data_IF_251811947195
#
_entry.id   IF_251811947195
#
_cell.length_a   1.000
_cell.length_b   1.000
_cell.length_c   1.000
_cell.angle_alpha   90.00
_cell.angle_beta   90.00
_cell.angle_gamma   90.00
#
_symmetry.space_group_name_H-M   'P 1'
#
loop_
_entity.id
_entity.type
_entity.pdbx_description
1 polymer ?
#
# COMPACT_ATOMS: atom_id res chain seq x y z
N UNK A 1 -23.71 -3.43 -79.97
CA UNK A 1 -22.81 -4.25 -79.14
C UNK A 1 -22.93 -3.32 -77.62
N UNK A 2 -23.48 -3.27 -76.51
CA UNK A 2 -23.98 -2.62 -75.62
C UNK A 2 -22.65 -3.09 -74.62
N UNK A 3 -21.52 -1.93 -74.05
CA UNK A 3 -20.68 -2.94 -73.01
C UNK A 3 -21.23 -2.62 -71.32
N UNK A 4 -21.83 -3.43 -70.85
CA UNK A 4 -22.41 -3.60 -69.40
C UNK A 4 -20.77 -3.22 -68.52
N UNK A 5 -20.44 -2.04 -67.95
CA UNK A 5 -19.56 -1.99 -67.06
C UNK A 5 -20.36 -2.85 -65.46
N UNK A 6 -19.69 -3.65 -64.80
CA UNK A 6 -20.02 -4.33 -64.00
C UNK A 6 -19.69 -3.41 -62.82
N UNK A 7 -20.21 -2.66 -61.67
CA UNK A 7 -19.45 -2.01 -60.84
C UNK A 7 -19.83 -2.73 -59.20
N UNK A 8 -18.05 -3.18 -59.20
CA UNK A 8 -18.25 -4.10 -57.85
C UNK A 8 -18.10 -2.95 -56.69
N UNK A 9 -19.60 -3.04 -55.59
CA UNK A 9 -19.37 -2.23 -54.36
C UNK A 9 -18.52 -2.88 -53.33
N UNK A 10 -17.33 -2.49 -53.12
CA UNK A 10 -16.70 -2.73 -51.91
C UNK A 10 -16.93 -2.44 -50.63
N UNK A 11 -17.72 -3.22 -50.06
CA UNK A 11 -18.08 -2.70 -48.77
C UNK A 11 -17.37 -2.48 -47.65
N UNK A 12 -16.80 -1.28 -47.35
CA UNK A 12 -15.84 -1.23 -46.53
C UNK A 12 -16.95 -1.19 -45.13
N UNK A 13 -16.55 -2.22 -44.46
CA UNK A 13 -16.93 -2.58 -43.13
C UNK A 13 -15.91 -1.97 -42.17
N UNK A 14 -16.61 -1.16 -41.60
CA UNK A 14 -15.88 -0.02 -41.20
C UNK A 14 -15.95 -0.64 -39.46
N UNK A 15 -14.89 -1.89 -38.77
CA UNK A 15 -15.54 -2.49 -37.31
C UNK A 15 -14.99 -0.92 -36.57
N UNK A 16 -15.95 -0.60 -36.35
CA UNK A 16 -15.74 0.62 -35.08
C UNK A 16 -15.32 -0.24 -33.69
N UNK A 17 -14.53 -0.40 -33.66
CA UNK A 17 -13.48 -1.51 -32.30
C UNK A 17 -13.93 -0.13 -31.47
N UNK A 18 -15.13 -0.71 -30.54
CA UNK A 18 -15.37 0.46 -29.69
C UNK A 18 -14.28 0.03 -28.41
N UNK A 19 -13.23 0.05 -28.37
CA UNK A 19 -12.07 0.12 -27.37
C UNK A 19 -12.75 0.58 -26.52
N UNK A 20 -13.17 0.53 -25.45
CA UNK A 20 -13.67 1.55 -24.27
C UNK A 20 -12.35 2.60 -24.09
N UNK A 21 -12.66 3.80 -23.62
CA UNK A 21 -11.72 4.83 -23.60
C UNK A 21 -10.66 4.24 -22.61
N UNK A 22 -9.30 3.85 -22.37
CA UNK A 22 -8.45 3.24 -21.88
C UNK A 22 -8.87 4.02 -20.99
N UNK A 23 -8.32 3.47 -19.52
CA UNK A 23 -7.55 4.60 -18.18
C UNK A 23 -7.11 5.66 -18.41
N UNK A 24 -6.88 6.64 -17.89
CA UNK A 24 -6.06 7.57 -17.61
C UNK A 24 -4.80 7.01 -17.27
N UNK A 25 -3.25 7.55 -18.14
CA UNK A 25 -2.14 6.88 -17.74
C UNK A 25 -1.91 7.65 -15.83
N UNK A 26 -1.38 6.85 -15.30
CA UNK A 26 -0.38 7.23 -13.78
C UNK A 26 0.85 7.24 -13.78
N UNK A 27 1.20 7.74 -12.67
CA UNK A 27 2.22 7.83 -12.54
C UNK A 27 2.34 7.89 -10.82
N UNK A 28 3.22 7.26 -10.26
CA UNK A 28 3.63 7.30 -8.88
C UNK A 28 5.21 7.45 -8.48
N UNK A 29 5.50 8.65 -7.88
CA UNK A 29 6.91 8.97 -8.01
C UNK A 29 7.21 9.02 -6.70
N UNK A 30 8.46 7.94 -6.26
CA UNK A 30 8.98 8.11 -5.11
C UNK A 30 10.58 8.67 -4.84
N UNK A 31 9.70 10.51 -4.82
CA UNK A 31 10.95 11.60 -5.14
C UNK A 31 12.02 11.44 -4.12
N UNK A 32 13.34 11.38 -4.65
CA UNK A 32 14.45 11.06 -4.16
C UNK A 32 14.97 12.66 -3.36
N UNK A 33 14.66 12.51 -2.03
CA UNK A 33 14.21 13.20 -1.15
C UNK A 33 15.82 13.60 0.27
N UNK A 34 16.51 12.25 -0.12
CA UNK A 34 17.35 11.68 0.75
C UNK A 34 16.53 10.93 1.88
N UNK A 35 17.00 11.07 3.07
CA UNK A 35 16.53 10.53 3.98
C UNK A 35 14.82 11.11 4.65
N UNK A 36 13.75 10.02 3.95
CA UNK A 36 12.44 10.56 4.35
C UNK A 36 11.91 10.07 3.51
N UNK A 37 10.48 10.20 3.35
CA UNK A 37 9.51 9.89 2.38
C UNK A 37 9.00 10.98 2.24
N UNK A 38 9.23 11.29 0.30
CA UNK A 38 7.86 12.17 -0.55
C UNK A 38 7.72 11.45 -1.52
N UNK A 39 6.12 11.02 -1.94
CA UNK A 39 5.55 10.60 -3.00
C UNK A 39 4.45 10.97 -3.76
N UNK A 40 4.81 11.17 -5.23
CA UNK A 40 3.58 12.01 -5.62
C UNK A 40 2.88 11.47 -6.89
N UNK A 41 1.48 10.68 -6.37
CA UNK A 41 0.85 10.41 -7.58
C UNK A 41 -0.06 11.09 -8.59
N UNK A 42 0.16 11.37 -9.79
CA UNK A 42 -0.65 11.91 -10.47
C UNK A 42 -1.17 11.14 -11.83
N UNK A 43 -2.65 11.41 -12.19
CA UNK A 43 -2.88 10.99 -13.38
C UNK A 43 -3.02 11.91 -14.22
N UNK A 44 -3.76 11.08 -15.91
CA UNK A 44 -3.75 12.12 -17.02
C UNK A 44 -4.98 12.78 -16.98
N UNK A 45 -6.11 12.53 -16.08
CA UNK A 45 -7.26 12.98 -15.32
C UNK A 45 -6.62 14.29 -14.69
N UNK A 46 -5.79 14.80 -14.23
CA UNK A 46 -5.00 15.77 -13.39
C UNK A 46 -5.67 15.74 -12.25
N UNK A 47 -5.47 14.31 -11.92
CA UNK A 47 -5.57 14.29 -10.16
C UNK A 47 -4.72 13.96 -9.47
N UNK A 48 -4.17 15.22 -8.49
CA UNK A 48 -2.77 14.99 -7.87
C UNK A 48 -2.62 14.85 -6.54
N UNK A 49 -1.77 13.73 -6.11
CA UNK A 49 -1.93 13.09 -4.42
C UNK A 49 -0.18 13.55 -3.95
N UNK A 50 0.04 14.10 -2.59
CA UNK A 50 1.84 14.44 -2.49
C UNK A 50 1.38 13.81 -1.04
N UNK A 51 1.74 12.51 -0.68
CA UNK A 51 1.46 11.68 0.12
C UNK A 51 3.50 11.49 0.73
N UNK A 52 3.27 12.24 2.10
CA UNK A 52 4.57 12.85 2.56
C UNK A 52 5.71 13.72 1.94
N UNK A 53 6.31 14.81 2.75
CA UNK A 53 7.00 15.38 1.83
C UNK A 53 8.54 15.86 1.93
N UNK A 54 8.97 14.40 3.19
CA UNK A 54 10.78 14.54 3.31
C UNK A 54 10.91 14.96 4.42
N UNK A 55 11.94 15.84 4.88
CA UNK A 55 12.60 16.67 5.86
C UNK A 55 12.43 18.15 5.55
N UNK A 56 11.99 19.16 6.60
CA UNK A 56 11.93 20.78 6.03
C UNK A 56 12.82 21.02 4.99
N UNK A 57 14.24 20.57 5.02
CA UNK A 57 15.50 21.56 3.87
C UNK A 57 15.37 20.65 2.73
N UNK A 58 14.15 19.73 2.38
CA UNK A 58 13.97 18.96 0.94
C UNK A 58 12.75 19.51 0.21
N UNK A 59 12.38 20.34 0.77
CA UNK A 59 10.75 20.73 0.27
C UNK A 59 11.42 21.41 -0.92
N UNK A 60 12.23 22.11 -1.29
CA UNK A 60 12.57 22.62 -2.09
C UNK A 60 12.37 21.19 -3.60
N UNK A 61 13.16 20.55 -3.17
CA UNK A 61 13.40 19.14 -4.39
C UNK A 61 11.74 18.66 -4.35
N UNK A 62 10.81 18.40 -3.72
CA UNK A 62 9.59 18.30 -3.44
C UNK A 62 8.87 19.31 -4.68
N UNK A 63 8.75 20.43 -4.13
CA UNK A 63 8.41 21.48 -5.37
C UNK A 63 8.74 21.72 -6.74
N UNK A 64 9.95 21.30 -6.77
CA UNK A 64 10.77 20.83 -8.08
C UNK A 64 10.27 20.08 -8.56
N UNK A 65 9.81 19.31 -8.23
CA UNK A 65 9.33 18.25 -8.91
C UNK A 65 7.64 18.05 -9.40
N UNK A 66 6.87 19.26 -8.34
CA UNK A 66 5.73 19.74 -8.68
C UNK A 66 5.36 20.89 -9.99
N UNK A 67 6.62 21.24 -10.25
CA UNK A 67 6.66 22.12 -11.65
C UNK A 67 5.97 22.26 -12.48
N UNK A 68 4.86 22.95 -12.98
CA UNK A 68 3.87 22.65 -13.53
C UNK A 68 2.45 22.30 -13.02
N UNK A 69 2.03 21.62 -11.43
CA UNK A 69 1.28 21.51 -11.15
C UNK A 69 0.30 22.81 -10.07
N UNK A 70 -1.05 22.74 -10.57
CA UNK A 70 -1.47 23.99 -10.35
C UNK A 70 -2.14 24.15 -9.07
N UNK A 71 -2.37 22.62 -8.60
CA UNK A 71 -2.93 22.20 -6.83
C UNK A 71 -2.70 21.08 -6.38
N UNK A 72 -2.80 20.60 -5.17
CA UNK A 72 -2.66 19.66 -4.51
C UNK A 72 -4.14 18.76 -4.16
N UNK A 73 -4.91 17.80 -5.10
CA UNK A 73 -6.26 17.69 -4.53
C UNK A 73 -6.07 16.96 -3.39
N UNK A 74 -5.15 16.49 -3.19
CA UNK A 74 -4.74 15.68 -1.75
C UNK A 74 -3.62 15.92 -0.98
N UNK A 75 -3.22 15.93 -0.35
CA UNK A 75 -1.92 15.60 0.78
C UNK A 75 -2.34 14.43 1.89
N UNK A 76 -1.58 13.55 1.68
CA UNK A 76 -1.48 12.79 2.68
C UNK A 76 -0.10 12.55 3.81
N UNK A 77 0.11 12.76 5.25
CA UNK A 77 1.00 12.55 5.63
C UNK A 77 0.93 10.86 6.71
N UNK A 78 1.66 10.04 6.49
CA UNK A 78 1.76 8.37 6.89
C UNK A 78 1.60 8.65 8.27
N UNK A 79 2.94 9.59 9.19
CA UNK A 79 3.00 9.58 10.39
C UNK A 79 4.01 10.85 10.32
N UNK A 80 4.42 11.42 11.90
CA UNK A 80 4.41 12.74 12.42
C UNK A 80 5.79 12.84 12.64
N UNK A 81 6.31 11.83 12.02
CA UNK A 81 8.35 12.13 11.64
C UNK A 81 8.60 12.95 10.67
N UNK A 82 9.75 13.96 11.27
CA UNK A 82 10.35 14.71 10.71
C UNK A 82 10.08 14.76 9.00
N UNK A 83 11.09 13.41 8.99
CA UNK A 83 11.71 12.95 7.53
C UNK A 83 10.26 12.75 6.77
N UNK A 84 9.10 12.49 6.75
CA UNK A 84 7.55 12.55 6.50
C UNK A 84 7.11 13.90 6.58
N UNK A 85 6.78 14.74 7.78
CA UNK A 85 5.89 15.66 7.62
C UNK A 85 6.50 17.43 7.58
N UNK A 86 8.27 17.04 7.49
CA UNK A 86 8.70 17.98 7.17
C UNK A 86 8.91 19.49 6.44
N UNK A 87 8.40 18.97 5.53
CA UNK A 87 8.40 19.87 4.29
C UNK A 87 7.11 20.18 3.85
N UNK A 88 5.88 19.40 4.25
CA UNK A 88 4.76 19.44 4.16
C UNK A 88 4.25 20.75 4.30
N UNK A 89 4.62 21.71 5.81
CA UNK A 89 4.19 23.04 5.86
C UNK A 89 4.59 23.89 4.40
N UNK A 90 5.74 23.75 4.05
CA UNK A 90 6.29 24.57 3.20
C UNK A 90 5.57 24.73 1.76
N UNK A 91 5.39 22.87 1.58
CA UNK A 91 4.48 22.70 0.37
C UNK A 91 3.35 23.22 0.11
N UNK A 92 2.22 23.28 1.40
CA UNK A 92 0.98 23.70 1.45
C UNK A 92 1.42 25.22 1.53
N UNK A 93 2.49 26.10 1.93
CA UNK A 93 2.46 27.54 1.96
C UNK A 93 2.87 28.20 -0.07
N UNK A 94 3.57 27.48 -0.34
CA UNK A 94 4.10 27.75 -1.85
C UNK A 94 2.60 27.55 -2.98
N UNK A 95 1.81 26.17 -2.55
CA UNK A 95 1.08 26.29 -3.52
C UNK A 95 -0.39 25.81 -3.11
N UNK A 96 -1.92 25.73 -3.65
CA UNK A 96 -3.13 25.13 -2.93
C UNK A 96 -2.94 24.25 -3.07
N UNK A 97 -4.09 23.84 -1.64
CA UNK A 97 -4.23 22.11 -1.48
C UNK A 97 -4.85 22.31 -1.51
N UNK A 98 -5.86 21.14 -1.48
CA UNK A 98 -7.58 21.64 -1.43
C UNK A 98 -8.47 20.31 0.03
N UNK A 99 -7.38 19.57 -0.08
CA UNK A 99 -7.30 18.88 1.59
C UNK A 99 -6.48 17.96 2.42
N UNK A 100 -6.57 17.33 2.93
CA UNK A 100 -5.57 16.90 4.07
C UNK A 100 -6.20 15.69 4.34
N UNK A 101 -5.45 14.65 4.46
CA UNK A 101 -5.62 13.21 5.14
C UNK A 101 -4.27 12.83 6.16
N UNK A 102 -4.88 12.51 7.62
CA UNK A 102 -3.59 12.03 8.37
C UNK A 102 -3.79 11.00 9.24
N UNK A 103 -3.08 10.12 10.17
CA UNK A 103 -3.24 8.71 11.02
C UNK A 103 -4.07 9.29 11.91
N UNK A 104 -4.17 10.65 11.96
CA UNK A 104 -5.53 11.21 13.23
C UNK A 104 -4.63 11.23 14.39
N UNK A 105 -3.58 10.76 15.27
CA UNK A 105 -2.88 10.62 16.48
C UNK A 105 -2.07 12.53 16.72
N UNK A 106 -2.62 12.75 17.31
CA UNK A 106 -1.39 13.82 18.15
C UNK A 106 0.14 13.37 18.03
N UNK A 107 0.88 13.87 17.93
CA UNK A 107 2.59 13.98 17.93
C UNK A 107 3.00 15.76 18.74
N UNK A 108 4.02 14.98 20.02
CA UNK A 108 4.36 16.25 20.87
C UNK A 108 5.91 16.84 19.78
N UNK A 109 5.61 17.41 18.61
CA UNK A 109 7.00 17.75 17.88
C UNK A 109 6.43 19.19 17.39
N UNK A 110 7.38 19.78 17.34
CA UNK A 110 7.59 21.74 16.61
C UNK A 110 7.09 21.37 14.95
N UNK A 111 7.85 20.45 14.59
CA UNK A 111 7.51 20.17 13.02
C UNK A 111 5.56 19.34 13.05
N UNK A 112 5.21 18.96 13.28
CA UNK A 112 3.86 18.79 13.59
C UNK A 112 2.81 19.84 13.89
N UNK A 113 3.41 20.75 15.50
CA UNK A 113 2.07 21.85 15.75
C UNK A 113 2.36 22.37 14.64
N UNK A 114 3.63 23.08 13.91
CA UNK A 114 4.08 23.93 12.81
C UNK A 114 2.70 23.61 11.62
N UNK A 115 2.74 22.26 11.19
CA UNK A 115 1.92 21.82 10.43
C UNK A 115 0.61 22.30 10.33
N UNK A 116 -0.09 21.86 11.47
CA UNK A 116 -1.23 22.19 12.45
C UNK A 116 -1.38 23.08 11.96
N UNK A 117 -0.91 24.17 12.07
CA UNK A 117 -0.95 25.97 11.98
C UNK A 117 -1.44 26.34 11.02
N UNK A 118 -0.70 25.79 10.24
CA UNK A 118 -0.60 25.93 8.68
C UNK A 118 -1.85 25.69 8.15
N UNK A 119 -2.48 23.86 8.26
CA UNK A 119 -3.71 23.16 7.86
C UNK A 119 -5.36 24.42 8.68
N UNK A 120 -4.55 24.82 9.44
CA UNK A 120 -5.65 25.52 10.57
C UNK A 120 -5.47 26.83 9.73
N UNK A 121 -4.70 27.79 9.52
CA UNK A 121 -4.37 28.91 9.16
C UNK A 121 -5.00 28.95 7.29
N UNK A 122 -4.54 28.36 6.71
CA UNK A 122 -5.37 28.06 5.07
C UNK A 122 -6.41 27.39 5.39
N UNK A 123 -7.05 26.58 6.35
CA UNK A 123 -9.01 26.43 6.52
C UNK A 123 -8.69 25.19 5.90
N UNK A 124 -7.88 24.16 5.53
CA UNK A 124 -7.18 23.05 4.35
C UNK A 124 -8.48 22.20 5.31
N UNK A 125 -9.23 21.65 4.96
CA UNK A 125 -10.49 20.33 5.27
C UNK A 125 -9.38 19.23 5.60
N UNK A 126 -9.43 18.74 7.19
CA UNK A 126 -8.52 17.49 7.04
C UNK A 126 -9.34 16.80 7.75
N UNK A 127 -8.82 15.26 7.34
CA UNK A 127 -9.84 13.69 7.42
C UNK A 127 -8.86 13.49 8.08
N UNK A 128 -9.23 12.08 8.74
CA UNK A 128 -8.26 11.09 9.48
C UNK A 128 -8.77 9.86 9.16
N UNK A 129 -7.58 9.00 8.51
CA UNK A 129 -7.90 7.88 7.57
C UNK A 129 -7.51 7.15 8.82
N UNK A 130 -8.72 5.80 8.01
CA UNK A 130 -9.29 4.60 8.79
C UNK A 130 -9.13 3.59 7.97
N UNK A 131 -9.01 2.05 8.84
CA UNK A 131 -8.63 0.91 8.29
C UNK A 131 -10.06 0.63 7.38
N UNK A 132 -10.25 -0.07 5.90
CA UNK A 132 -11.41 -0.08 5.11
C UNK A 132 -11.78 1.07 4.52
N UNK A 133 -10.88 2.07 4.80
CA UNK A 133 -11.75 3.64 4.23
C UNK A 133 -11.08 2.88 2.58
N UNK A 134 -11.81 3.94 1.66
CA UNK A 134 -11.60 3.63 0.18
C UNK A 134 -12.01 4.99 -0.50
N UNK A 135 -11.02 5.68 -0.81
CA UNK A 135 -11.02 7.28 -1.56
C UNK A 135 -10.98 6.41 -3.52
N UNK A 136 -11.07 7.67 -4.23
CA UNK A 136 -11.09 7.80 -5.62
C UNK A 136 -10.30 8.69 -5.76
N UNK A 137 -9.20 8.26 -6.23
CA UNK A 137 -7.71 9.28 -6.40
C UNK A 137 -7.82 9.25 -8.46
N UNK A 138 -8.58 10.41 -8.75
CA UNK A 138 -9.45 10.16 -10.46
C UNK A 138 -9.38 9.16 -10.81
N UNK A 139 -8.71 8.47 -11.57
CA UNK A 139 -8.87 6.81 -12.02
C UNK A 139 -8.01 5.98 -11.15
N UNK A 140 -7.51 6.49 -9.94
CA UNK A 140 -7.05 5.48 -9.25
C UNK A 140 -7.82 4.88 -7.77
N UNK A 141 -8.07 4.07 -7.57
CA UNK A 141 -8.63 3.25 -5.77
C UNK A 141 -7.61 3.44 -5.02
N UNK A 142 -7.97 3.96 -4.13
CA UNK A 142 -6.66 4.33 -2.68
C UNK A 142 -7.58 3.54 -1.28
N UNK A 143 -6.73 2.54 -1.08
CA UNK A 143 -7.71 1.65 0.04
C UNK A 143 -6.94 1.53 0.89
N UNK A 144 -7.52 2.01 2.15
CA UNK A 144 -6.23 2.67 3.96
C UNK A 144 -6.60 0.92 4.51
N UNK A 145 -5.62 0.39 4.71
CA UNK A 145 -5.00 -0.48 5.22
C UNK A 145 -4.64 -0.45 6.89
N UNK A 146 -4.28 0.93 7.27
CA UNK A 146 -3.76 1.12 8.28
C UNK A 146 -4.13 3.10 8.59
N UNK A 147 -4.36 3.42 9.97
CA UNK A 147 -4.48 2.90 11.25
C UNK A 147 -5.57 1.97 11.89
N UNK A 148 -6.04 1.17 12.35
CA UNK A 148 -6.56 0.18 12.71
C UNK A 148 -6.85 0.85 14.62
N UNK A 149 -5.47 1.57 15.42
CA UNK A 149 -5.49 1.55 16.40
C UNK A 149 -4.27 2.74 17.01
N UNK A 150 -4.12 3.19 17.79
CA UNK A 150 -3.13 3.80 18.33
C UNK A 150 -1.78 3.23 18.94
N UNK A 151 -0.51 3.04 17.94
CA UNK A 151 0.27 2.36 18.43
C UNK A 151 1.68 3.17 19.53
N UNK A 152 2.61 2.93 20.14
CA UNK A 152 3.59 3.37 20.97
C UNK A 152 4.54 4.25 20.04
N UNK A 153 5.06 3.12 19.13
CA UNK A 153 6.12 3.61 18.34
C UNK A 153 5.34 4.13 17.25
N UNK A 154 5.54 5.48 16.46
CA UNK A 154 5.39 6.81 15.52
C UNK A 154 5.00 5.85 14.29
N UNK A 155 6.42 5.58 13.99
CA UNK A 155 6.28 4.86 12.82
C UNK A 155 5.30 3.71 12.26
N UNK A 156 4.95 2.72 13.35
CA UNK A 156 3.92 1.85 13.35
C UNK A 156 2.13 2.22 13.03
N UNK A 157 2.49 3.99 13.11
CA UNK A 157 1.45 4.92 13.24
C UNK A 157 0.75 5.51 11.88
N UNK A 158 1.70 4.51 11.21
CA UNK A 158 1.79 5.20 9.62
C UNK A 158 0.95 4.92 8.83
N UNK A 159 -0.01 5.32 8.09
CA UNK A 159 -1.11 5.28 7.26
C UNK A 159 -0.80 4.33 5.96
N UNK A 160 -1.43 2.90 6.31
CA UNK A 160 -0.99 2.23 4.85
C UNK A 160 -1.95 1.90 4.08
N UNK A 161 -1.64 2.75 2.62
CA UNK A 161 -2.53 2.32 1.16
C UNK A 161 -1.69 1.34 0.27
N UNK A 162 -3.35 0.68 -0.11
CA UNK A 162 -3.20 -0.19 -1.46
C UNK A 162 -3.82 0.75 -2.34
N UNK A 163 -2.82 1.03 -3.49
CA UNK A 163 -3.28 1.76 -4.42
C UNK A 163 -3.65 1.37 -5.54
N UNK A 164 -4.76 0.92 -6.46
CA UNK A 164 -5.24 0.19 -7.09
C UNK A 164 -5.28 1.07 -8.48
N UNK A 165 -4.29 0.96 -9.51
CA UNK A 165 -4.32 1.78 -10.85
C UNK A 165 -4.90 0.61 -11.69
N UNK A 166 -5.76 -0.38 -12.30
CA UNK A 166 -6.39 -1.00 -12.46
C UNK A 166 -5.97 -2.08 -12.25
N UNK A 167 -5.51 -3.24 -12.62
CA UNK A 167 -4.90 -4.53 -12.76
C UNK A 167 -3.26 -4.17 -12.20
N UNK A 168 -2.86 -2.66 -11.88
CA UNK A 168 -1.25 -2.63 -11.09
C UNK A 168 -2.06 -1.92 -9.94
N UNK A 169 -1.51 -2.73 -8.77
CA UNK A 169 -1.34 -2.22 -7.35
C UNK A 169 -0.12 -1.85 -6.66
N UNK A 170 -0.01 -0.71 -6.39
CA UNK A 170 1.44 -0.36 -5.57
C UNK A 170 0.40 -0.53 -4.06
N UNK A 171 1.74 -0.77 -2.99
CA UNK A 171 1.41 -0.64 -1.65
C UNK A 171 2.19 0.17 -0.92
N UNK A 172 1.73 1.57 -0.61
CA UNK A 172 2.45 2.46 0.13
C UNK A 172 2.24 2.29 1.98
N UNK A 173 3.68 2.20 2.76
CA UNK A 173 3.66 1.55 3.83
C UNK A 173 3.79 2.95 5.19
N UNK A 174 4.74 4.13 4.23
CA UNK A 174 5.00 4.66 5.28
C UNK A 174 6.04 4.24 5.92
N UNK A 175 6.36 3.70 7.29
CA UNK A 175 7.05 3.66 8.26
C UNK A 175 7.47 2.21 8.41
N UNK A 176 6.16 1.51 8.03
CA UNK A 176 5.34 0.52 9.45
C UNK A 176 6.91 -0.61 9.52
N UNK A 177 6.49 -0.58 10.57
CA UNK A 177 7.78 -2.07 11.34
C UNK A 177 6.67 -3.28 11.15
N UNK A 178 7.59 -3.82 11.92
CA UNK A 178 6.71 -5.62 12.36
C UNK A 178 6.05 -5.48 13.11
N UNK A 179 5.74 -4.52 13.66
CA UNK A 179 4.47 -4.55 14.93
C UNK A 179 3.07 -4.62 14.20
N UNK A 180 3.24 -3.35 13.28
CA UNK A 180 1.98 -3.05 11.94
C UNK A 180 1.70 -3.52 10.97
N UNK A 181 3.53 -4.42 10.68
CA UNK A 181 3.21 -5.56 9.45
C UNK A 181 2.26 -6.88 9.97
N UNK A 182 2.61 -7.30 10.95
CA UNK A 182 2.18 -8.46 11.53
C UNK A 182 0.40 -7.89 11.73
N UNK A 183 0.16 -6.92 12.57
CA UNK A 183 -1.47 -6.54 12.22
C UNK A 183 -2.17 -6.77 11.43
N UNK A 184 -1.74 -6.05 9.99
CA UNK A 184 -2.12 -6.35 9.25
C UNK A 184 -2.31 -7.52 8.41
N UNK A 185 -1.31 -8.81 8.55
CA UNK A 185 -1.27 -10.08 8.57
C UNK A 185 -1.82 -10.84 9.41
N UNK A 186 -2.73 -10.51 10.37
CA UNK A 186 -3.56 -10.72 11.34
C UNK A 186 -4.51 -10.69 11.11
N UNK A 187 -4.94 -9.37 10.36
CA UNK A 187 -6.14 -8.65 9.91
C UNK A 187 -7.25 -9.46 9.05
N UNK A 188 -5.78 -10.07 8.28
CA UNK A 188 -6.26 -10.85 6.82
C UNK A 188 -6.59 -10.29 5.85
N UNK A 189 -5.98 -8.94 5.80
CA UNK A 189 -6.49 -7.94 4.85
C UNK A 189 -6.05 -8.24 3.37
N UNK A 190 -6.04 -7.83 2.15
CA UNK A 190 -5.31 -8.38 0.90
C UNK A 190 -4.01 -7.01 0.83
N UNK A 191 -3.02 -8.03 0.76
CA UNK A 191 -1.58 -7.34 0.68
C UNK A 191 -1.01 -7.05 -0.45
N UNK A 192 -2.02 -7.97 -1.47
CA UNK A 192 -1.04 -8.35 -2.82
C UNK A 192 -0.79 -6.88 -3.91
N UNK A 193 0.51 -6.94 -3.83
CA UNK A 193 1.00 -5.74 -5.21
C UNK A 193 2.13 -5.97 -5.70
N UNK A 194 1.70 -5.66 -6.95
CA UNK A 194 3.27 -5.67 -8.25
C UNK A 194 4.63 -4.76 -7.66
N UNK A 195 4.06 -3.63 -7.20
CA UNK A 195 5.10 -2.57 -6.64
C UNK A 195 5.17 -2.38 -4.83
N UNK A 196 6.14 -2.22 -4.14
CA UNK A 196 6.17 -2.41 -2.68
C UNK A 196 6.70 -0.84 -2.76
N UNK A 197 6.73 0.46 -1.81
CA UNK A 197 6.91 0.75 -1.39
C UNK A 197 7.58 0.10 -0.06
N UNK A 198 9.17 0.25 0.32
CA UNK A 198 9.41 -0.34 1.19
C UNK A 198 9.59 0.73 2.69
N UNK A 199 8.77 -0.17 3.62
CA UNK A 199 8.50 0.53 4.99
C UNK A 199 10.05 1.06 5.57
N UNK A 200 9.65 2.03 6.11
CA UNK A 200 10.81 2.51 6.99
C UNK A 200 12.11 2.57 6.52
N UNK A 201 12.67 2.78 5.43
CA UNK A 201 13.59 3.30 4.34
C UNK A 201 14.13 2.03 4.38
N UNK A 202 13.63 0.65 4.70
CA UNK A 202 14.73 -0.33 4.68
C UNK A 202 15.39 -0.28 5.70
N UNK A 203 15.01 -0.25 7.21
CA UNK A 203 15.35 -0.62 7.98
C UNK A 203 14.89 -1.81 8.41
N UNK A 204 16.15 -2.50 9.49
CA UNK A 204 15.94 -4.14 9.87
C UNK A 204 14.82 -4.34 10.42
N UNK A 205 13.88 -2.95 10.95
CA UNK A 205 13.08 -3.14 11.71
C UNK A 205 11.60 -3.55 10.93
N UNK A 206 11.64 -3.30 9.74
CA UNK A 206 10.28 -3.33 8.54
C UNK A 206 10.73 -4.32 7.52
N UNK A 207 9.65 -4.96 6.49
CA UNK A 207 9.75 -6.11 5.32
C UNK A 207 10.12 -7.33 5.59
N UNK A 208 9.73 -7.67 7.16
CA UNK A 208 9.54 -9.02 7.59
C UNK A 208 9.04 -9.99 6.64
N UNK A 209 9.98 -11.13 6.66
CA UNK A 209 9.64 -12.33 5.52
C UNK A 209 7.80 -12.99 5.17
N UNK A 210 7.50 -12.89 6.20
CA UNK A 210 5.62 -13.27 6.27
C UNK A 210 5.15 -11.92 5.47
N UNK A 211 5.80 -10.87 5.82
CA UNK A 211 4.94 -9.72 5.33
C UNK A 211 5.03 -9.71 3.51
N UNK A 212 6.54 -9.87 3.39
CA UNK A 212 6.79 -9.83 2.07
C UNK A 212 6.35 -10.85 1.01
N UNK A 213 6.28 -12.33 1.61
CA UNK A 213 5.33 -13.61 1.36
C UNK A 213 3.56 -12.70 0.62
N UNK A 214 3.04 -12.51 1.86
CA UNK A 214 1.97 -11.83 1.51
C UNK A 214 1.79 -11.10 0.92
N UNK A 215 2.84 -10.07 0.23
CA UNK A 215 2.57 -8.90 -0.67
C UNK A 215 3.06 -9.42 -1.50
N UNK A 216 4.12 -10.29 -2.05
CA UNK A 216 4.48 -10.67 -3.81
C UNK A 216 4.65 -9.90 -4.66
N UNK A 217 5.92 -8.66 -3.96
CA UNK A 217 6.20 -7.86 -4.48
C UNK A 217 6.68 -8.26 -6.10
N UNK A 218 6.84 -7.21 -6.84
CA UNK A 218 7.66 -7.96 -8.42
C UNK A 218 9.20 -6.72 -8.19
N UNK A 219 8.61 -5.79 -7.78
CA UNK A 219 9.39 -4.17 -7.69
C UNK A 219 9.04 -3.90 -6.34
N UNK A 220 10.37 -3.74 -5.63
CA UNK A 220 10.55 -2.75 -4.07
C UNK A 220 11.07 -1.52 -4.40
N UNK A 221 10.69 -0.61 -3.79
CA UNK A 221 11.62 1.14 -4.19
C UNK A 221 11.53 1.37 -2.48
N UNK A 222 12.78 1.73 -2.40
CA UNK A 222 13.27 2.43 -1.11
C UNK A 222 13.58 3.95 -1.00
N UNK A 223 12.90 4.21 -0.38
CA UNK A 223 13.55 6.08 0.08
C UNK A 223 14.51 5.91 0.65
N UNK A 224 15.83 6.44 0.30
CA UNK A 224 16.53 6.66 0.93
C UNK A 224 18.15 7.10 0.73
N UNK A 225 18.53 7.90 1.32
CA UNK A 225 19.40 9.08 1.07
C UNK A 225 20.69 8.49 1.50
N UNK A 226 21.60 8.98 0.14
CA UNK A 226 22.98 8.72 -0.10
C UNK A 226 24.05 8.81 1.29
N UNK A 227 23.66 10.11 1.82
CA UNK A 227 24.55 9.74 3.16
C UNK A 227 23.59 9.84 4.44
N UNK A 228 23.02 9.00 4.67
CA UNK A 228 22.13 8.39 5.44
C UNK A 228 22.71 8.31 6.74
N UNK A 229 22.96 8.18 7.96
CA UNK A 229 23.24 7.79 9.23
C UNK A 229 22.65 6.39 9.87
N UNK A 230 21.89 6.06 9.08
CA UNK A 230 21.24 4.96 9.88
C UNK A 230 21.56 3.92 9.48
N UNK A 231 22.52 3.51 8.36
CA UNK A 231 23.25 2.48 7.84
C UNK A 231 21.74 1.60 7.05
N UNK A 232 21.02 2.25 6.42
CA UNK A 232 19.70 2.04 5.55
C UNK A 232 20.16 2.18 4.20
N UNK A 233 19.75 1.60 3.13
CA UNK A 233 18.51 -0.39 3.74
C UNK A 233 19.69 -1.25 4.39
N UNK A 234 19.02 -1.31 5.81
CA UNK A 234 19.75 -3.05 6.12
C UNK A 234 19.87 -4.19 4.89
N UNK A 235 21.60 -4.63 5.11
CA UNK A 235 21.98 -5.73 4.31
C UNK A 235 20.75 -7.21 4.46
N UNK A 236 20.17 -7.31 5.53
CA UNK A 236 19.20 -8.03 6.09
C UNK A 236 17.58 -7.61 4.88
N UNK A 237 17.23 -6.76 4.77
CA UNK A 237 16.20 -5.87 3.82
C UNK A 237 16.46 -6.55 2.85
N UNK A 238 17.74 -6.05 2.12
CA UNK A 238 18.17 -6.39 0.92
C UNK A 238 18.39 -8.09 0.12
N UNK A 239 18.39 -8.76 1.32
CA UNK A 239 18.69 -10.26 1.16
C UNK A 239 17.49 -10.68 1.10
N UNK A 240 16.16 -10.26 2.18
CA UNK A 240 15.00 -10.78 1.83
C UNK A 240 14.56 -10.30 0.89
N UNK A 241 14.70 -9.27 -0.03
CA UNK A 241 14.07 -9.05 -1.40
C UNK A 241 14.96 -9.61 -2.45
N UNK A 242 15.94 -9.77 -2.46
CA UNK A 242 16.48 -10.30 -3.18
C UNK A 242 17.07 -11.87 -3.19
N UNK A 243 16.27 -12.77 -2.20
CA UNK A 243 15.99 -14.19 -2.09
C UNK A 243 14.52 -14.25 -2.81
N UNK A 244 13.74 -13.37 -2.66
CA UNK A 244 12.56 -13.48 -3.44
C UNK A 244 12.42 -13.16 -4.92
N UNK A 245 13.64 -12.68 -5.33
CA UNK A 245 13.85 -12.18 -6.61
C UNK A 245 12.98 -10.89 -6.92
N UNK A 246 12.57 -9.80 -6.28
CA UNK A 246 11.98 -8.55 -6.10
C UNK A 246 13.21 -7.99 -7.01
N UNK A 247 12.75 -7.02 -8.16
CA UNK A 247 13.87 -6.01 -8.30
C UNK A 247 13.74 -4.95 -7.71
N UNK A 248 14.93 -4.32 -7.17
CA UNK A 248 14.71 -2.87 -5.65
C UNK A 248 15.38 -2.10 -6.57
N UNK A 249 14.96 -1.33 -6.61
CA UNK A 249 15.51 0.52 -6.67
C UNK A 249 15.42 1.56 -5.52
N UNK A 250 16.64 2.53 -5.52
CA UNK A 250 16.49 2.72 -4.45
C UNK A 250 17.06 4.68 -4.77
N UNK A 251 16.07 5.78 -4.03
CA UNK A 251 16.52 6.70 -4.55
C UNK A 251 17.99 7.63 -4.09
N UNK A 252 18.60 6.75 -3.48
CA UNK A 252 19.96 7.19 -3.84
C UNK A 252 20.95 6.72 -4.62
N UNK A 253 20.62 5.99 -4.99
CA UNK A 253 21.18 5.25 -6.10
C UNK A 253 20.64 5.55 -7.89
N UNK A 254 19.33 5.91 -7.66
CA UNK A 254 18.69 5.86 -9.07
C UNK A 254 17.65 7.11 -8.84
N UNK A 255 17.75 8.15 -8.23
CA UNK A 255 17.58 9.37 -7.64
C UNK A 255 16.00 8.97 -7.75
N UNK A 256 14.69 9.70 -8.49
CA UNK A 256 13.85 9.79 -8.37
C UNK A 256 13.03 8.69 -9.00
N UNK A 257 12.52 7.67 -8.48
CA UNK A 257 11.86 6.26 -8.48
C UNK A 257 10.44 6.53 -9.16
N UNK A 258 10.15 6.47 -10.35
CA UNK A 258 8.63 6.91 -10.77
C UNK A 258 8.29 5.27 -11.49
N UNK A 259 7.15 4.95 -11.09
CA UNK A 259 6.28 3.68 -11.53
C UNK A 259 5.22 4.51 -12.17
N UNK A 260 5.50 3.60 -13.72
CA UNK A 260 3.98 5.16 -14.87
C UNK A 260 2.90 3.17 -15.16
N UNK A 261 1.77 3.56 -15.09
CA UNK A 261 1.07 2.76 -15.63
C UNK A 261 -0.30 3.01 -16.33
N UNK A 262 -0.67 2.41 -17.29
CA UNK A 262 -1.78 2.52 -18.15
C UNK A 262 -2.90 1.82 -17.44
N UNK A 263 -2.71 0.83 -15.95
CA UNK A 263 -4.18 0.35 -15.88
C UNK A 263 -4.08 -1.15 -16.27
N UNK A 264 -3.19 -1.53 -17.04
CA UNK A 264 -3.25 -2.89 -17.02
C UNK A 264 -1.42 -3.25 -16.65
N UNK A 265 -0.66 -2.78 -17.47
CA UNK A 265 1.00 -2.79 -16.81
C UNK A 265 1.45 -1.61 -16.99
N UNK A 266 2.65 -1.96 -16.10
CA UNK A 266 3.50 -1.03 -15.54
C UNK A 266 4.85 -0.90 -16.23
N UNK A 267 5.75 -0.03 -15.62
CA UNK A 267 7.20 0.48 -16.25
C UNK A 267 7.81 1.36 -15.01
N UNK A 268 9.13 1.25 -14.66
CA UNK A 268 9.86 2.11 -14.13
C UNK A 268 10.40 2.61 -14.22
N UNK A 269 10.86 4.22 -14.02
CA UNK A 269 11.50 5.00 -14.46
C UNK A 269 11.61 5.76 -16.25
N UNK A 270 10.56 4.88 -16.86
CA UNK A 270 10.70 4.93 -18.17
C UNK A 270 8.96 5.10 -18.61
N UNK A 271 8.40 6.14 -19.30
CA UNK A 271 7.24 6.09 -19.46
C UNK A 271 6.40 5.06 -20.52
N UNK A 272 5.35 4.59 -20.50
CA UNK A 272 4.97 3.70 -21.31
C UNK A 272 4.99 3.98 -22.51
N UNK A 273 5.09 3.46 -24.04
CA UNK A 273 5.05 3.83 -24.86
C UNK A 273 3.42 4.03 -25.07
N UNK A 274 3.00 5.41 -25.62
CA UNK A 274 1.78 6.02 -26.00
C UNK A 274 1.03 4.84 -26.97
N UNK A 275 0.08 4.32 -26.40
CA UNK A 275 -0.78 3.42 -27.09
C UNK A 275 -0.83 4.38 -28.55
N UNK A 276 0.24 3.55 -29.59
CA UNK A 276 0.54 3.70 -30.61
C UNK A 276 -1.05 2.81 -31.18
N UNK A 277 -1.86 2.81 -32.02
CA UNK A 277 -2.88 2.93 -33.09
C UNK A 277 -2.47 1.50 -33.10
N UNK A 278 -3.02 0.42 -32.53
CA UNK A 278 -2.35 -0.81 -33.21
C UNK A 278 -2.80 -0.92 -34.42
N UNK A 279 -2.36 -0.67 -35.54
CA UNK A 279 -2.78 -0.31 -36.64
C UNK A 279 -2.94 -2.35 -37.27
N UNK A 280 -4.45 -2.84 -37.17
CA UNK A 280 -4.53 -4.11 -37.71
C UNK A 280 -4.38 -4.04 -38.72
N UNK A 281 -3.14 -4.86 -39.76
CA UNK A 281 -3.02 -4.57 -41.09
C UNK A 281 -3.83 -6.03 -41.26
N UNK A 282 -4.78 -5.76 -41.58
CA UNK A 282 -5.60 -7.48 -41.97
C UNK A 282 -4.84 -8.38 -43.25
N UNK A 283 -4.26 -9.92 -42.37
CA UNK A 283 -3.33 -10.30 -43.52
C UNK A 283 -4.49 -10.55 -44.44
N UNK A 284 -4.25 -9.92 -45.46
CA UNK A 284 -4.94 -10.38 -47.10
C UNK A 284 -4.14 -11.67 -47.26
N UNK A 285 -4.68 -12.59 -47.31
CA UNK A 285 -4.63 -14.44 -47.72
C UNK A 285 -4.45 -13.66 -48.77
N UNK A 286 -3.03 -13.96 -49.64
CA UNK A 286 -2.73 -14.13 -51.01
C UNK A 286 -3.68 -14.94 -51.79
N UNK A 287 -4.13 -14.80 -53.34
CA UNK A 287 -4.71 -15.55 -53.57
C UNK A 287 -4.28 -17.24 -53.51
N UNK A 288 -5.33 -18.15 -53.10
CA UNK A 288 -4.79 -19.34 -52.94
C UNK A 288 -3.85 -20.08 -54.07
N UNK A 289 -3.09 -20.68 -53.61
CA UNK A 289 -1.73 -21.16 -54.35
C UNK A 289 -2.99 -22.27 -55.45
N UNK A 290 -2.62 -22.44 -56.75
CA UNK A 290 -3.42 -23.60 -57.58
C UNK A 290 -3.40 -24.80 -57.20
N UNK A 291 -4.48 -25.18 -56.83
CA UNK A 291 -5.44 -26.14 -56.29
C UNK A 291 -4.33 -27.19 -57.34
N UNK A 292 -3.55 -28.39 -56.65
CA UNK A 292 -3.16 -29.39 -57.49
C UNK A 292 -4.08 -30.42 -56.97
N UNK A 293 -4.05 -31.21 -58.60
CA UNK A 293 -4.82 -31.94 -59.07
C UNK A 293 -5.51 -33.28 -57.77
N UNK A 294 -6.45 -34.08 -57.36
CA UNK A 294 -6.63 -34.81 -56.06
C UNK A 294 -6.38 -35.94 -56.79
N UNK A 295 -5.41 -36.55 -56.33
CA UNK A 295 -5.28 -38.17 -56.78
C UNK A 295 -6.29 -38.71 -55.90
N UNK A 296 -7.26 -39.63 -55.93
CA UNK A 296 -8.41 -40.16 -55.51
C UNK A 296 -7.32 -41.26 -54.25
N UNK A 297 -7.69 -41.26 -52.89
CA UNK A 297 -7.98 -42.47 -51.97
C UNK A 297 -8.41 -42.56 -50.93
N UNK A 298 -9.50 -43.25 -50.52
CA UNK A 298 -9.66 -44.18 -49.29
C UNK A 298 -10.62 -43.01 -48.12
N UNK A 299 -12.03 -43.79 -47.88
CA UNK A 299 -12.46 -43.47 -46.87
C UNK A 299 -12.33 -44.95 -44.90
N UNK A 300 -12.49 -44.15 -44.21
CA UNK A 300 -13.03 -44.57 -43.56
C UNK A 300 -14.04 -43.78 -42.44
N UNK A 301 -15.41 -43.32 -42.27
CA UNK A 301 -16.19 -43.85 -41.29
C UNK A 301 -15.61 -43.90 -39.68
N UNK A 302 -16.82 -43.04 -38.45
CA UNK A 302 -16.81 -43.02 -37.83
C UNK A 302 -17.09 -42.39 -36.91
N UNK A 303 -18.71 -41.65 -36.69
CA UNK A 303 -19.47 -41.11 -36.02
C UNK A 303 -18.84 -40.89 -34.04
N UNK A 304 -19.78 -39.91 -33.60
CA UNK A 304 -20.48 -39.54 -32.82
C UNK A 304 -19.72 -38.30 -32.20
N UNK A 305 -20.98 -37.26 -31.87
CA UNK A 305 -21.00 -35.61 -31.46
C UNK A 305 -21.70 -36.04 -30.25
N UNK A 306 -21.70 -35.02 -29.17
CA UNK A 306 -21.03 -34.45 -27.95
C UNK A 306 -22.26 -33.19 -27.69
N UNK A 307 -23.06 -33.49 -27.31
CA UNK A 307 -23.98 -31.97 -26.65
C UNK A 307 -23.70 -31.57 -25.69
N UNK A 308 -23.56 -30.33 -25.54
CA UNK A 308 -23.73 -29.97 -24.00
C UNK A 308 -25.09 -29.62 -23.72
N UNK A 309 -25.44 -29.89 -22.28
CA UNK A 309 -26.87 -29.84 -21.82
C UNK A 309 -26.70 -28.60 -20.81
N UNK A 310 -27.46 -27.41 -20.74
CA UNK A 310 -27.62 -26.63 -19.19
C UNK A 310 -29.04 -26.73 -19.14
N UNK A 311 -28.77 -26.90 -17.83
CA UNK A 311 -30.44 -26.84 -16.73
C UNK A 311 -29.93 -25.37 -15.98
N UNK A 312 -31.41 -24.95 -15.97
CA UNK A 312 -31.94 -23.81 -14.97
C UNK A 312 -32.76 -24.70 -14.38
N UNK A 313 -33.10 -23.87 -13.18
CA UNK A 313 -34.20 -23.38 -12.61
C UNK A 313 -34.36 -22.69 -11.43
N UNK A 314 -34.96 -21.88 -10.87
CA UNK A 314 -35.11 -21.26 -9.73
C UNK A 314 -35.88 -22.24 -8.56
N UNK A 315 -35.96 -21.42 -7.31
CA UNK A 315 -37.11 -21.08 -6.62
C UNK A 315 -37.10 -20.36 -5.14
N UNK A 316 -37.31 -19.02 -5.26
CA UNK A 316 -37.92 -19.19 -4.10
C UNK A 316 -39.07 -19.57 -2.65
N UNK A 317 -39.06 -19.55 -1.59
CA UNK A 317 -40.20 -19.55 -0.58
C UNK A 317 -39.91 -18.96 0.59
N UNK A 318 -40.62 -17.82 0.80
CA UNK A 318 -40.95 -16.84 1.70
C UNK A 318 -41.90 -17.36 2.49
N UNK A 319 -41.64 -17.40 4.26
CA UNK A 319 -42.81 -17.30 5.49
C UNK A 319 -42.28 -16.86 6.55
N UNK A 320 -42.83 -16.04 7.81
CA UNK A 320 -42.10 -15.68 8.35
C UNK A 320 -42.60 -15.63 10.03
N UNK A 321 -42.20 -14.66 11.35
CA UNK A 321 -42.37 -14.20 11.85
C UNK A 321 -42.49 -15.01 13.57
N UNK A 322 -42.69 -14.92 14.78
CA UNK A 322 -42.54 -13.20 15.52
C UNK A 322 -41.89 -12.99 16.22
N UNK A 323 -41.47 -11.68 16.62
CA UNK A 323 -41.69 -10.64 17.44
C UNK A 323 -41.03 -10.89 19.29
N UNK A 324 -40.28 -10.66 19.88
CA UNK A 324 -40.57 -10.67 21.37
C UNK A 324 -39.92 -9.12 21.75
N UNK A 325 -40.78 -8.01 22.50
CA UNK A 325 -40.62 -7.21 22.99
C UNK A 325 -40.44 -7.21 24.52
N UNK A 326 -39.69 -6.54 24.89
CA UNK A 326 -39.18 -5.76 26.36
C UNK A 326 -38.42 -4.76 25.94
N UNK A 327 -39.29 -3.57 26.34
CA UNK A 327 -39.68 -2.43 27.71
C UNK A 327 -38.81 -2.21 28.36
N UNK A 328 -38.79 -0.84 27.83
CA UNK A 328 -37.66 -0.03 28.85
C UNK A 328 -38.38 0.12 30.18
N UNK A 329 -37.15 0.06 31.26
CA UNK A 329 -37.85 1.01 32.44
C UNK A 329 -36.74 1.70 32.75
N UNK A 330 -36.58 2.80 32.92
CA UNK A 330 -36.04 4.54 33.62
C UNK A 330 -35.79 4.25 34.78
N UNK A 331 -34.85 4.13 35.52
CA UNK A 331 -34.75 4.17 37.03
C UNK A 331 -33.74 5.89 36.82
N UNK A 332 -33.78 6.30 38.04
CA UNK A 332 -33.40 8.15 38.43
C UNK A 332 -31.71 8.21 38.90
N UNK A 333 -31.68 9.18 37.91
CA UNK A 333 -30.34 10.19 37.88
C UNK A 333 -29.51 9.90 39.07
N UNK A 334 -28.19 9.42 38.89
CA UNK A 334 -27.58 9.46 40.50
C UNK A 334 -26.70 10.76 39.85
N UNK A 335 -26.63 11.92 40.72
CA UNK A 335 -25.20 12.67 40.21
C UNK A 335 -24.28 12.64 40.71
N UNK A 336 -22.88 12.27 40.22
CA UNK A 336 -21.74 11.73 40.56
C UNK A 336 -20.34 13.24 40.88
N UNK A 337 -20.97 13.34 41.72
CA UNK A 337 -19.66 14.59 42.04
C UNK A 337 -18.20 14.12 42.16
N UNK A 338 -17.39 15.02 41.00
CA UNK A 338 -16.32 15.57 40.58
C UNK A 338 -15.43 15.42 41.80
N UNK A 339 -14.43 14.53 42.26
CA UNK A 339 -13.51 14.39 43.01
C UNK A 339 -12.20 14.85 42.16
N UNK A 340 -11.73 15.64 42.39
CA UNK A 340 -10.23 16.21 41.87
C UNK A 340 -9.10 14.59 42.01
N UNK A 341 -8.22 14.33 41.41
CA UNK A 341 -7.09 13.52 42.05
C UNK A 341 -6.43 13.75 41.56
N UNK A 342 -5.20 14.31 42.31
CA UNK A 342 -4.11 14.66 42.40
C UNK A 342 -2.93 14.08 40.38
N UNK A 343 -2.86 14.73 40.36
CA UNK A 343 -2.01 14.49 38.83
C UNK A 343 -0.49 13.88 39.48
N UNK A 344 -0.24 12.51 39.10
CA UNK A 344 0.77 11.82 39.02
C UNK A 344 1.70 12.49 37.81
N UNK A 345 2.86 13.23 38.38
CA UNK A 345 4.22 13.36 37.46
C UNK A 345 4.59 12.53 36.70
N UNK A 346 4.43 12.09 35.23
CA UNK A 346 4.89 10.87 34.31
C UNK A 346 6.51 11.32 34.41
N UNK A 347 7.33 11.02 34.98
CA UNK A 347 9.16 11.19 34.50
C UNK A 347 8.92 9.87 33.03
N UNK A 348 10.01 10.05 32.12
CA UNK A 348 9.92 9.48 30.60
C UNK A 348 10.90 8.01 31.21
N UNK A 349 9.97 6.70 30.62
CA UNK A 349 10.49 5.89 30.43
C UNK A 349 10.75 5.66 28.73
N UNK A 350 12.12 5.39 28.64
CA UNK A 350 12.86 4.36 27.70
C UNK A 350 14.02 3.59 28.01
N UNK A 351 13.35 2.42 28.32
CA UNK A 351 14.52 1.26 28.65
C UNK A 351 13.97 0.14 28.49
N UNK A 352 14.84 -0.51 27.52
CA UNK A 352 14.28 -1.82 26.59
C UNK A 352 14.22 -2.84 27.75
N UNK A 353 12.67 -3.45 27.74
CA UNK A 353 11.95 -4.80 28.41
C UNK A 353 12.99 -5.13 28.79
N UNK A 354 13.98 -5.60 28.03
CA UNK A 354 15.36 -6.60 28.82
C UNK A 354 16.48 -6.56 27.75
N UNK A 355 17.79 -6.89 28.74
CA UNK A 355 19.07 -6.83 27.51
C UNK A 355 19.55 -8.19 27.38
N UNK A 356 19.77 -8.35 26.22
CA UNK A 356 19.78 -9.36 25.19
C UNK A 356 21.71 -9.69 25.11
N UNK A 357 22.45 -9.51 25.78
CA UNK A 357 23.90 -9.63 25.57
C UNK A 357 24.08 -10.60 26.51
N UNK A 358 23.53 -11.47 27.27
CA UNK A 358 24.08 -12.56 27.35
C UNK A 358 22.82 -12.98 28.64
N UNK A 359 22.99 -13.95 29.52
CA UNK A 359 21.95 -14.85 30.13
C UNK A 359 21.79 -13.81 32.14
N UNK A 360 20.61 -13.27 31.12
CA UNK A 360 20.71 -12.25 32.63
C UNK A 360 19.46 -11.94 33.35
N UNK A 361 18.84 -12.74 32.85
CA UNK A 361 17.24 -12.89 33.52
C UNK A 361 16.67 -14.16 33.77
N UNK A 362 16.43 -14.17 34.66
CA UNK A 362 15.25 -15.43 34.56
C UNK A 362 13.65 -15.53 35.28
N UNK A 363 13.17 -16.14 35.49
CA UNK A 363 11.36 -16.22 35.65
C UNK A 363 11.15 -14.96 36.75
N UNK A 364 12.20 -15.53 37.95
CA UNK A 364 12.34 -14.53 39.13
C UNK A 364 12.49 -13.03 39.01
N UNK A 365 12.79 -12.15 38.18
CA UNK A 365 12.93 -11.17 37.54
C UNK A 365 11.48 -10.35 36.84
N UNK A 366 10.39 -11.26 36.42
CA UNK A 366 9.20 -11.07 35.90
C UNK A 366 7.97 -10.97 37.39
N UNK A 367 7.44 -9.97 37.05
CA UNK A 367 6.04 -9.88 37.88
C UNK A 367 4.78 -10.72 37.39
N UNK A 368 5.03 -10.62 35.61
CA UNK A 368 3.90 -11.49 35.13
C UNK A 368 4.47 -12.38 34.07
N UNK A 369 3.56 -13.73 33.66
CA UNK A 369 4.03 -13.96 32.55
C UNK A 369 4.13 -13.05 31.49
N UNK A 370 3.70 -12.15 30.87
CA UNK A 370 3.19 -10.90 29.73
C UNK A 370 4.74 -10.48 29.33
N UNK A 371 5.17 -9.94 30.97
CA UNK A 371 6.52 -9.20 30.75
C UNK A 371 7.98 -10.61 30.52
N UNK A 372 7.93 -11.64 30.97
CA UNK A 372 8.67 -12.36 30.94
C UNK A 372 8.33 -13.09 29.01
N UNK A 373 7.41 -12.90 28.53
CA UNK A 373 7.15 -13.20 27.40
C UNK A 373 7.56 -12.52 26.01
N UNK A 374 7.49 -10.97 26.61
CA UNK A 374 7.67 -9.62 26.14
C UNK A 374 9.32 -10.23 25.76
N UNK A 375 10.38 -10.48 27.09
CA UNK A 375 11.57 -10.29 26.91
C UNK A 375 12.19 -11.88 26.10
N UNK A 376 11.24 -12.77 26.80
CA UNK A 376 12.11 -13.56 25.72
C UNK A 376 11.75 -13.70 24.24
N UNK A 377 10.49 -12.92 23.89
CA UNK A 377 10.32 -12.79 22.18
C UNK A 377 11.14 -11.93 21.69
N UNK A 378 11.59 -10.79 22.36
CA UNK A 378 12.53 -9.76 22.49
C UNK A 378 13.95 -10.32 21.69
N UNK A 379 14.27 -11.14 22.96
CA UNK A 379 16.04 -11.84 22.86
C UNK A 379 15.88 -12.72 21.81
N UNK A 380 14.93 -13.46 21.72
CA UNK A 380 14.51 -14.58 20.60
C UNK A 380 14.53 -13.78 19.40
N UNK A 381 14.09 -12.91 19.11
CA UNK A 381 14.45 -12.05 17.86
C UNK A 381 15.67 -11.71 17.54
N UNK A 382 16.24 -11.07 18.67
CA UNK A 382 17.69 -10.12 18.81
C UNK A 382 19.14 -11.31 17.88
N UNK A 383 18.45 -12.51 19.05
CA UNK A 383 19.76 -13.32 19.25
C UNK A 383 19.97 -15.00 18.35
N UNK A 384 18.54 -15.10 18.35
CA UNK A 384 17.84 -16.39 17.42
C UNK A 384 17.64 -17.36 18.45
N UNK A 385 18.06 -16.82 19.76
CA UNK A 385 18.10 -17.96 21.34
C UNK A 385 17.16 -17.57 22.31
N UNK A 386 16.57 -18.41 22.81
CA UNK A 386 16.50 -18.23 24.00
C UNK A 386 17.62 -17.99 25.28
N UNK A 387 18.35 -16.73 25.19
CA UNK A 387 19.86 -16.19 25.59
C UNK A 387 19.23 -16.40 26.90
N UNK A 388 18.00 -16.34 27.54
CA UNK A 388 18.01 -15.97 29.42
C UNK A 388 17.40 -17.43 29.41
N UNK A 389 17.00 -18.85 28.98
CA UNK A 389 16.34 -19.55 29.38
C UNK A 389 14.58 -19.75 29.89
N UNK A 390 14.16 -18.74 29.51
CA UNK A 390 12.74 -18.72 29.76
C UNK A 390 11.59 -19.46 29.56
N UNK A 391 12.10 -19.91 28.29
CA UNK A 391 10.94 -21.21 27.42
C UNK A 391 12.09 -22.13 28.19
N UNK A 392 11.36 -23.70 29.23
CA UNK A 392 12.27 -24.19 29.73
C UNK A 392 11.69 -25.55 29.32
N UNK A 393 10.91 -25.69 28.55
CA UNK A 393 10.50 -26.90 27.46
C UNK A 393 10.34 -26.85 26.15
N UNK A 394 10.66 -25.13 25.80
CA UNK A 394 10.66 -25.19 24.01
C UNK A 394 9.65 -24.78 23.59
N UNK A 395 8.57 -25.11 24.17
CA UNK A 395 7.10 -24.66 23.39
C UNK A 395 6.83 -23.29 23.02
N UNK A 396 7.26 -22.28 22.75
CA UNK A 396 7.70 -20.79 22.58
C UNK A 396 6.61 -19.68 24.23
N UNK A 397 6.70 -20.77 25.03
CA UNK A 397 5.81 -19.99 26.55
C UNK A 397 6.56 -19.85 27.29
N UNK A 398 7.06 -18.55 27.28
CA UNK A 398 7.93 -18.00 28.54
C UNK A 398 7.47 -18.14 29.85
N UNK A 399 8.36 -18.57 30.87
CA UNK A 399 8.02 -18.64 31.86
C UNK A 399 6.54 -19.18 32.57
N UNK A 400 5.85 -20.31 32.26
CA UNK A 400 4.35 -20.22 32.40
C UNK A 400 3.92 -20.81 34.04
N UNK A 401 4.64 -20.90 34.71
CA UNK A 401 4.91 -20.61 36.23
C UNK A 401 4.52 -19.63 36.99
N UNK A 402 4.73 -18.51 36.13
CA UNK A 402 4.07 -16.93 36.64
C UNK A 402 2.26 -16.68 35.83
N UNK A 403 2.08 -15.48 37.29
CA UNK A 403 0.52 -15.07 36.80
C UNK A 403 -0.10 -14.43 35.84
#
# INVERSE_FOLDING_TARGET
MRRTIAHTLLALVLVLCCTPPGRADAAISVLDVGQGDAIWYHDDAGYDVLIDAGEASRAVDVLDHLEGVHELDLVVWTHSHADHIGGMANVMMAMPVLAALSHGFSYDSATYLDLLDVVAGFGIPMTTARAGDTYTWGESTARVLHPDRRYLNENDNSVVIRLSHGDVDVLLTGDAEWEMENTLLRAGVDLSAEVLKVGHHGSNTSSYGAFLDAVQPEVAVISVGADNPYGHPSPAVLDRLAARGVATYRTDQDRTVTIYSNGVTYSVNAPLPAAESLVYVPYVLGPPAPEGTPTATATPTGTAAIIPTATATATATSAPTPTATASATQGPTATATVTEVPTATTTPMATPICGCSGDLYNCSDFGTRAGAQACYDYCLMQTGQDIHRLDSDGDGEACESLP
#
